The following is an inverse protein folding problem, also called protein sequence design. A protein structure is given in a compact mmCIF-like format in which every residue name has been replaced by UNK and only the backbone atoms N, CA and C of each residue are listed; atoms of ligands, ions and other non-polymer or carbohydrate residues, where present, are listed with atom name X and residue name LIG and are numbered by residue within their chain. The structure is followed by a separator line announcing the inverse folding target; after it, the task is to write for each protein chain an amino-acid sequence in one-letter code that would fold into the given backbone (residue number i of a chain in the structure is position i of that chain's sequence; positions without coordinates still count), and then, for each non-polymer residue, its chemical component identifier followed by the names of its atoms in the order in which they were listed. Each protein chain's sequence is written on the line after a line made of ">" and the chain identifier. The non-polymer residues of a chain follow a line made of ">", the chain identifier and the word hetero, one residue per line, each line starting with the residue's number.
data_IF_277078928995
#
_entry.id   IF_277078928995
#
_cell.length_a   1.000
_cell.length_b   1.000
_cell.length_c   1.000
_cell.angle_alpha   90.00
_cell.angle_beta   90.00
_cell.angle_gamma   90.00
#
_symmetry.space_group_name_H-M   'P 1'
#
loop_
_entity.id
_entity.type
_entity.pdbx_description
1 polymer ?
#
# COMPACT_ATOMS: atom_id res chain seq x y z
N UNK A 1 -3.87 -27.90 -25.51
CA UNK A 1 -3.60 -28.39 -24.52
C UNK A 1 -4.63 -27.83 -23.83
N UNK A 2 -5.95 -28.05 -22.99
CA UNK A 2 -6.92 -27.48 -22.41
C UNK A 2 -6.37 -27.26 -21.01
N UNK A 3 -6.46 -26.37 -20.36
CA UNK A 3 -6.28 -25.32 -19.28
C UNK A 3 -7.49 -25.75 -18.58
N UNK A 4 -7.42 -26.77 -17.48
CA UNK A 4 -9.05 -26.99 -16.91
C UNK A 4 -8.64 -25.21 -15.90
N UNK A 5 -9.12 -24.03 -15.83
CA UNK A 5 -9.48 -23.20 -14.69
C UNK A 5 -9.76 -23.86 -13.54
N UNK A 6 -9.88 -23.96 -12.22
CA UNK A 6 -10.67 -23.99 -11.21
C UNK A 6 -11.25 -23.04 -10.42
N UNK A 7 -12.19 -22.81 -10.55
CA UNK A 7 -13.00 -21.21 -10.07
C UNK A 7 -12.62 -22.29 -8.30
N UNK A 8 -12.26 -21.85 -7.15
CA UNK A 8 -12.60 -21.42 -5.72
C UNK A 8 -13.57 -21.03 -5.49
N UNK A 9 -14.30 -21.17 -5.28
CA UNK A 9 -15.73 -20.64 -4.60
C UNK A 9 -15.27 -20.50 -3.03
N UNK A 10 -14.78 -19.66 -2.56
CA UNK A 10 -14.80 -19.38 -1.33
C UNK A 10 -15.99 -19.02 -0.22
N UNK A 11 -17.35 -19.74 -0.08
CA UNK A 11 -18.68 -19.58 0.54
C UNK A 11 -18.53 -18.91 1.42
N UNK A 12 -18.44 -17.28 2.10
CA UNK A 12 -18.96 -16.55 2.94
C UNK A 12 -19.97 -16.67 3.69
N UNK A 13 -20.46 -17.84 4.55
CA UNK A 13 -21.16 -17.91 5.60
C UNK A 13 -22.02 -16.73 5.95
N UNK A 14 -22.63 -15.77 5.83
CA UNK A 14 -23.33 -14.46 6.52
C UNK A 14 -24.43 -14.60 7.37
N UNK A 15 -23.98 -15.28 8.69
CA UNK A 15 -25.21 -15.63 9.71
C UNK A 15 -25.72 -14.43 10.04
N UNK A 16 -27.31 -14.01 9.09
CA UNK A 16 -28.53 -13.39 9.31
C UNK A 16 -28.83 -13.72 10.88
N UNK A 17 -28.55 -13.34 11.79
CA UNK A 17 -29.38 -12.76 13.08
C UNK A 17 -30.45 -12.41 12.36
N UNK A 18 -31.74 -12.29 12.47
CA UNK A 18 -32.95 -11.42 12.39
C UNK A 18 -33.50 -10.87 13.30
N UNK A 19 -33.35 -9.91 14.03
CA UNK A 19 -34.68 -9.43 14.79
C UNK A 19 -35.40 -8.80 14.33
N UNK A 20 -36.79 -9.54 13.60
CA UNK A 20 -38.16 -9.41 13.53
C UNK A 20 -39.14 -8.41 14.63
N UNK A 21 -38.78 -6.86 14.60
CA UNK A 21 -39.62 -5.93 14.71
C UNK A 21 -41.07 -5.69 14.03
N UNK A 22 -41.79 -6.68 14.57
CA UNK A 22 -43.47 -6.53 14.07
C UNK A 22 -44.02 -5.55 15.20
N UNK A 23 -43.96 -4.55 13.91
CA UNK A 23 -45.01 -3.32 14.60
C UNK A 23 -46.48 -3.67 14.41
N UNK A 24 -47.19 -3.90 15.37
CA UNK A 24 -48.84 -3.62 15.10
C UNK A 24 -49.43 -2.43 16.03
N UNK A 25 -50.32 -1.90 14.82
CA UNK A 25 -51.00 -0.24 15.59
C UNK A 25 -51.69 -0.28 16.52
N UNK A 26 -51.78 0.17 17.28
CA UNK A 26 -52.57 0.88 18.61
C UNK A 26 -53.99 0.57 19.09
N UNK A 27 -54.41 -0.16 19.89
CA UNK A 27 -55.94 -0.28 20.54
C UNK A 27 -56.21 0.26 21.82
N UNK A 28 -57.11 1.20 21.82
CA UNK A 28 -57.38 1.89 22.96
C UNK A 28 -57.64 1.06 24.01
N UNK A 29 -57.92 0.71 25.04
CA UNK A 29 -58.44 -0.21 25.71
C UNK A 29 -58.37 -0.11 27.33
N UNK A 30 -59.67 0.35 27.76
CA UNK A 30 -59.69 1.09 29.18
C UNK A 30 -59.30 0.81 30.49
N UNK A 31 -59.23 1.80 31.26
CA UNK A 31 -58.64 2.28 32.55
C UNK A 31 -59.00 1.30 33.74
N UNK A 32 -58.67 0.22 34.79
CA UNK A 32 -58.84 -0.79 35.48
C UNK A 32 -57.99 0.25 36.52
N UNK A 33 -58.43 0.33 37.97
CA UNK A 33 -58.06 0.45 39.02
C UNK A 33 -57.28 -0.41 39.57
N UNK A 34 -56.37 -0.34 40.11
CA UNK A 34 -55.65 -0.43 41.24
C UNK A 34 -54.58 -1.65 41.92
N UNK A 35 -53.42 -1.89 41.63
CA UNK A 35 -52.82 -2.53 42.48
C UNK A 35 -51.66 -1.84 42.83
N UNK A 36 -51.62 -1.99 44.05
CA UNK A 36 -49.90 -0.92 44.53
C UNK A 36 -48.93 -1.71 43.98
N UNK A 37 -48.00 -0.84 43.53
CA UNK A 37 -46.46 -2.84 43.56
C UNK A 37 -45.64 -2.74 44.50
N UNK A 38 -45.57 -3.62 45.12
CA UNK A 38 -44.73 -3.79 46.17
C UNK A 38 -43.45 -3.82 45.64
N UNK A 39 -42.11 -2.82 46.40
CA UNK A 39 -41.33 -2.72 46.53
C UNK A 39 -40.32 -3.99 46.34
N UNK A 40 -40.00 -4.52 45.33
CA UNK A 40 -38.85 -5.58 44.97
C UNK A 40 -37.67 -4.58 45.41
N UNK A 41 -37.10 -5.13 46.67
CA UNK A 41 -35.64 -4.81 47.10
C UNK A 41 -34.88 -5.36 46.29
N UNK A 42 -34.19 -4.24 45.53
CA UNK A 42 -33.18 -4.25 44.89
C UNK A 42 -31.82 -4.48 45.03
N UNK A 43 -31.73 -5.76 45.85
CA UNK A 43 -29.83 -6.08 46.29
C UNK A 43 -29.06 -5.57 45.01
N UNK A 44 -28.48 -4.00 45.62
CA UNK A 44 -27.60 -3.95 44.60
C UNK A 44 -26.36 -5.39 44.59
N UNK A 45 -25.79 -5.04 43.57
CA UNK A 45 -24.74 -6.36 43.11
C UNK A 45 -23.58 -5.88 44.24
N UNK A 46 -23.31 -6.79 45.32
CA UNK A 46 -22.00 -6.56 46.11
C UNK A 46 -20.90 -7.05 45.37
N UNK A 47 -19.85 -5.76 44.94
CA UNK A 47 -18.89 -5.53 44.57
C UNK A 47 -17.69 -6.53 44.75
N UNK A 48 -17.18 -7.74 44.23
CA UNK A 48 -16.21 -8.47 44.67
C UNK A 48 -14.83 -7.42 45.20
N UNK A 49 -14.54 -7.45 46.20
CA UNK A 49 -13.46 -6.60 46.45
C UNK A 49 -12.16 -7.19 46.30
N UNK A 50 -12.32 -9.03 46.08
CA UNK A 50 -10.93 -9.41 46.06
C UNK A 50 -11.00 -9.74 44.59
N UNK A 51 -10.78 -8.84 43.31
CA UNK A 51 -9.98 -9.16 42.29
C UNK A 51 -9.08 -7.87 42.65
N UNK A 52 -7.72 -8.64 42.30
CA UNK A 52 -6.59 -7.77 41.91
C UNK A 52 -6.30 -7.28 40.52
N UNK A 53 -6.75 -5.85 40.45
CA UNK A 53 -6.67 -5.50 38.85
C UNK A 53 -5.35 -5.30 38.42
N UNK A 54 -4.46 -5.40 39.42
CA UNK A 54 -3.15 -4.02 39.61
C UNK A 54 -2.57 -5.10 38.19
N UNK A 55 -3.10 -6.18 37.67
CA UNK A 55 -2.54 -6.76 36.29
C UNK A 55 -2.35 -6.08 34.81
N UNK A 56 -3.77 -5.45 35.10
CA UNK A 56 -4.10 -5.47 33.94
C UNK A 56 -5.18 -5.79 33.04
N UNK A 57 -5.63 -5.41 31.74
CA UNK A 57 -6.41 -6.61 30.44
C UNK A 57 -4.64 -7.61 30.27
N UNK A 58 -5.43 -8.92 30.31
CA UNK A 58 -4.30 -9.51 29.52
C UNK A 58 -4.08 -9.28 28.45
N UNK A 59 -2.72 -9.83 27.67
CA UNK A 59 -2.12 -9.72 26.27
C UNK A 59 -3.62 -10.37 25.11
N UNK A 60 -3.34 -11.82 25.50
CA UNK A 60 -4.70 -13.04 24.81
C UNK A 60 -6.67 -12.39 24.78
N UNK A 61 -6.07 -11.15 26.08
CA UNK A 61 -7.63 -10.75 25.76
C UNK A 61 -7.85 -9.46 24.98
N UNK A 62 -6.16 -8.95 25.18
CA UNK A 62 -6.59 -7.12 24.23
C UNK A 62 -6.73 -8.23 22.60
N UNK A 63 -6.37 -9.14 22.50
CA UNK A 63 -5.81 -9.60 20.82
C UNK A 63 -7.64 -10.28 20.37
N UNK A 64 -8.03 -10.58 21.34
CA UNK A 64 -9.57 -11.23 21.56
C UNK A 64 -10.44 -9.70 21.39
N UNK A 65 -10.26 -9.08 22.39
CA UNK A 65 -11.53 -7.90 22.25
C UNK A 65 -11.22 -6.93 20.79
N UNK A 66 -10.19 -7.00 20.76
CA UNK A 66 -9.58 -5.90 19.24
C UNK A 66 -10.20 -6.80 17.99
N UNK A 67 -10.65 -7.97 18.49
CA UNK A 67 -10.47 -9.30 17.01
C UNK A 67 -9.28 -9.24 16.37
N UNK A 68 -8.46 -8.85 16.91
CA UNK A 68 -6.86 -8.71 16.06
C UNK A 68 -6.78 -10.15 15.56
N UNK A 69 -7.40 -10.76 15.50
CA UNK A 69 -7.29 -12.70 15.20
C UNK A 69 -6.89 -12.40 13.70
N UNK A 70 -7.73 -11.38 13.08
CA UNK A 70 -8.00 -11.29 11.41
C UNK A 70 -6.42 -10.46 11.11
N UNK A 71 -5.67 -10.48 11.79
CA UNK A 71 -4.41 -10.00 11.47
C UNK A 71 -3.08 -10.97 12.01
N UNK A 72 -2.31 -10.41 10.41
CA UNK A 72 -0.90 -11.77 10.38
C UNK A 72 -0.10 -12.08 12.04
N UNK A 73 -0.01 -10.63 12.43
CA UNK A 73 0.84 -10.39 13.90
C UNK A 73 0.63 -9.04 14.79
N UNK A 74 -0.45 -8.98 16.61
CA UNK A 74 -0.30 -7.91 16.80
C UNK A 74 1.23 -7.73 18.38
N UNK A 75 1.48 -6.83 17.74
CA UNK A 75 2.56 -6.60 19.06
C UNK A 75 2.11 -5.79 20.33
N UNK A 76 2.03 -6.04 21.92
CA UNK A 76 1.91 -5.04 22.82
C UNK A 76 2.71 -4.37 23.34
N UNK A 77 2.99 -3.15 23.01
CA UNK A 77 4.07 -2.56 23.58
C UNK A 77 4.44 -2.00 25.09
N UNK A 78 3.02 -2.18 25.66
CA UNK A 78 3.08 -1.47 27.21
C UNK A 78 1.37 -1.33 27.89
N UNK A 79 1.22 -1.54 28.64
CA UNK A 79 0.32 -1.53 30.06
C UNK A 79 0.52 -0.12 30.49
N UNK A 80 -0.47 -0.14 30.83
CA UNK A 80 -0.68 1.56 31.78
C UNK A 80 -2.19 1.65 32.67
N UNK A 81 -1.92 0.54 33.61
CA UNK A 81 -2.69 0.59 34.60
C UNK A 81 -2.86 1.42 35.90
N UNK A 82 -4.57 2.24 35.72
CA UNK A 82 -4.42 2.96 36.75
C UNK A 82 -5.64 2.18 37.92
N UNK A 83 -5.83 2.55 38.40
CA UNK A 83 -6.55 1.72 40.31
C UNK A 83 -7.55 3.13 39.50
N UNK A 84 -8.44 3.20 39.87
CA UNK A 84 -9.78 4.07 40.45
C UNK A 84 -10.26 4.03 41.44
N UNK A 85 -10.23 5.37 42.79
CA UNK A 85 -11.52 4.95 43.93
C UNK A 85 -13.03 5.25 42.85
N UNK A 86 -13.53 4.43 42.81
CA UNK A 86 -14.65 4.52 42.03
C UNK A 86 -15.64 3.23 41.89
N UNK A 87 -16.33 3.35 42.81
CA UNK A 87 -17.59 2.04 42.63
C UNK A 87 -18.34 1.98 40.76
N UNK A 88 -18.05 3.06 40.30
CA UNK A 88 -18.56 2.86 38.71
C UNK A 88 -17.56 2.34 37.95
N UNK A 89 -16.29 2.41 37.87
CA UNK A 89 -15.45 2.15 36.86
C UNK A 89 -14.20 2.13 38.06
N UNK A 90 -13.73 0.11 38.58
CA UNK A 90 -12.52 0.13 39.53
C UNK A 90 -11.34 0.33 39.44
N UNK A 91 -11.03 0.27 37.47
CA UNK A 91 -9.95 0.10 36.83
C UNK A 91 -10.07 0.67 35.38
N UNK A 92 -8.97 1.02 35.16
CA UNK A 92 -8.44 1.42 33.63
C UNK A 92 -7.40 0.70 33.07
N UNK A 93 -7.13 0.00 31.88
CA UNK A 93 -5.65 0.32 31.70
C UNK A 93 -5.36 0.53 30.22
N UNK A 94 -4.63 1.71 30.02
CA UNK A 94 -4.19 1.57 28.37
C UNK A 94 -3.33 1.33 27.85
N UNK A 95 -3.66 0.35 26.66
CA UNK A 95 -2.71 -0.71 26.16
C UNK A 95 -2.05 -0.16 24.90
N UNK A 96 -0.69 0.05 24.43
CA UNK A 96 -0.58 0.26 23.27
C UNK A 96 0.43 -0.89 22.57
N UNK A 97 -0.82 -1.00 21.43
CA UNK A 97 -1.00 -1.78 20.54
C UNK A 97 -0.39 -1.91 19.44
N UNK A 98 0.18 -2.33 18.47
CA UNK A 98 0.92 -2.67 16.75
C UNK A 98 0.87 -3.48 16.20
N UNK A 99 -0.05 -3.16 14.95
CA UNK A 99 0.02 -4.55 14.50
C UNK A 99 -0.15 -4.22 12.79
N UNK A 100 0.42 -5.34 12.19
CA UNK A 100 0.08 -5.10 11.03
C UNK A 100 -1.24 -5.96 10.15
N UNK A 101 -1.69 -4.59 9.56
CA UNK A 101 -2.94 -5.19 9.05
C UNK A 101 -2.34 -6.53 7.59
N UNK A 102 -3.24 -7.22 8.85
CA UNK A 102 -2.55 -8.63 7.33
C UNK A 102 -4.00 -8.44 6.11
N UNK A 103 -2.78 -8.88 4.96
CA UNK A 103 -3.19 -8.45 3.54
C UNK A 103 -4.25 -9.89 3.09
N UNK A 104 -5.10 -9.38 3.63
CA UNK A 104 -6.60 -9.88 2.93
C UNK A 104 -6.99 -9.80 1.76
N UNK A 105 -6.53 -8.67 1.29
CA UNK A 105 -6.79 -8.02 -0.05
C UNK A 105 -5.89 -7.70 -0.86
N UNK A 106 -4.44 -7.90 -0.64
CA UNK A 106 -2.94 -7.89 -1.24
C UNK A 106 -3.00 -6.10 -1.58
N UNK A 107 -3.68 -4.90 -0.93
CA UNK A 107 -3.72 -3.57 -1.81
C UNK A 107 -2.66 -2.54 -1.28
N UNK A 108 -2.66 -2.64 -0.10
CA UNK A 108 -0.97 -1.72 1.01
C UNK A 108 -1.01 -2.58 1.95
N UNK A 109 0.51 -3.29 2.03
CA UNK A 109 0.86 -3.92 3.71
C UNK A 109 0.62 -2.12 4.63
N UNK A 110 0.34 -2.13 5.65
CA UNK A 110 0.39 -1.72 6.80
C UNK A 110 0.65 -1.70 8.02
N UNK A 111 1.25 -0.74 9.08
CA UNK A 111 1.28 -0.86 10.46
C UNK A 111 0.31 -0.03 11.23
N UNK A 112 -0.34 -0.41 11.92
CA UNK A 112 -1.35 0.84 12.66
C UNK A 112 -0.70 0.72 14.02
N UNK A 113 -0.45 1.98 14.77
CA UNK A 113 -0.29 1.82 16.06
C UNK A 113 -1.67 2.39 16.67
N UNK A 114 -1.92 2.08 18.36
CA UNK A 114 -3.05 2.26 19.12
C UNK A 114 -2.89 2.48 20.24
N UNK A 115 -3.49 3.34 20.59
CA UNK A 115 -3.72 3.26 22.52
C UNK A 115 -5.14 3.46 22.64
N UNK A 116 -5.38 2.07 23.04
CA UNK A 116 -6.57 1.05 23.77
C UNK A 116 -6.73 1.80 25.19
N UNK A 117 -7.90 2.04 25.46
CA UNK A 117 -8.45 2.13 26.76
C UNK A 117 -9.09 1.10 27.14
N UNK A 118 -9.17 0.47 27.99
CA UNK A 118 -10.02 -0.86 28.90
C UNK A 118 -10.42 -0.27 30.32
N UNK A 119 -11.57 -0.60 30.58
CA UNK A 119 -12.33 -0.68 31.48
C UNK A 119 -12.80 -1.76 32.46
N UNK A 120 -13.24 -1.79 33.55
CA UNK A 120 -13.76 -2.57 33.98
C UNK A 120 -14.76 -2.96 34.32
N UNK A 121 -15.84 -3.74 33.83
CA UNK A 121 -17.58 -3.71 34.75
C UNK A 121 -17.37 -4.13 36.00
N UNK A 122 -18.30 -3.05 36.55
CA UNK A 122 -18.03 -3.23 38.53
C UNK A 122 -18.96 -4.49 38.68
N UNK A 123 -19.73 -4.91 37.53
CA UNK A 123 -20.75 -5.96 38.23
C UNK A 123 -20.09 -7.55 37.69
N UNK A 124 -19.28 -7.60 36.54
CA UNK A 124 -18.76 -8.80 36.26
C UNK A 124 -17.43 -8.74 36.12
N UNK A 125 -16.48 -8.00 36.36
CA UNK A 125 -15.23 -7.98 36.80
C UNK A 125 -14.44 -8.09 35.27
N UNK A 126 -14.97 -8.20 33.96
CA UNK A 126 -15.02 -8.24 32.87
C UNK A 126 -14.48 -6.91 32.27
N UNK A 127 -13.06 -7.03 31.71
CA UNK A 127 -12.54 -5.80 31.27
C UNK A 127 -13.48 -5.43 29.41
N UNK A 128 -14.19 -4.81 29.11
CA UNK A 128 -14.27 -3.93 27.82
C UNK A 128 -13.98 -2.64 27.47
N UNK A 129 -13.56 -2.45 26.11
CA UNK A 129 -12.84 -1.41 25.48
C UNK A 129 -13.61 -0.16 25.30
N UNK A 130 -12.91 0.38 26.33
CA UNK A 130 -13.71 1.94 26.56
C UNK A 130 -13.14 2.76 25.24
N UNK A 131 -12.03 2.74 25.07
CA UNK A 131 -11.56 3.75 23.78
C UNK A 131 -10.69 3.15 22.81
N UNK A 132 -10.48 3.39 21.63
CA UNK A 132 -9.38 3.40 20.69
C UNK A 132 -9.01 4.48 20.13
N UNK A 133 -7.82 4.77 20.39
CA UNK A 133 -7.07 6.11 19.59
C UNK A 133 -5.72 5.51 18.87
N UNK A 134 -6.21 5.80 17.48
CA UNK A 134 -4.66 5.35 16.34
C UNK A 134 -3.81 6.51 16.94
N UNK A 135 -2.77 6.08 16.71
CA UNK A 135 -1.32 6.96 17.63
C UNK A 135 -0.76 6.92 15.79
N UNK A 136 -0.23 5.90 15.28
CA UNK A 136 0.65 5.69 13.64
C UNK A 136 -0.74 4.95 12.72
N UNK A 137 -0.42 5.36 12.00
CA UNK A 137 -0.56 4.48 10.85
C UNK A 137 0.04 4.53 9.06
N UNK A 138 0.86 4.11 8.76
CA UNK A 138 2.25 4.05 8.48
C UNK A 138 1.97 2.96 7.18
N UNK A 139 1.81 2.74 5.94
CA UNK A 139 1.30 2.73 4.79
C UNK A 139 2.88 2.51 3.54
N UNK A 140 2.69 0.93 3.21
CA UNK A 140 3.99 1.03 1.95
C UNK A 140 3.36 1.59 1.02
N UNK A 141 4.34 2.81 0.51
CA UNK A 141 3.98 4.12 -0.52
C UNK A 141 4.49 3.57 -1.58
N UNK A 142 5.46 2.42 -1.72
CA UNK A 142 6.23 2.18 -2.85
C UNK A 142 5.25 1.08 -4.08
N UNK A 143 4.16 0.68 -3.10
CA UNK A 143 3.44 -0.24 -4.25
C UNK A 143 2.20 0.40 -5.06
N UNK A 144 1.86 1.42 -4.62
CA UNK A 144 0.38 2.05 -4.81
C UNK A 144 0.94 2.82 -6.44
N UNK A 145 2.02 3.81 -6.19
CA UNK A 145 2.38 4.70 -7.68
C UNK A 145 2.86 3.55 -8.76
N UNK A 146 1.61 3.96 -9.80
CA UNK A 146 1.90 3.17 -11.64
C UNK A 146 1.28 1.74 -11.06
N UNK A 147 0.81 1.38 -9.47
CA UNK A 147 -0.10 0.16 -9.46
C UNK A 147 -1.31 0.20 -10.68
N UNK A 148 -1.93 -1.16 -11.10
CA UNK A 148 -2.83 -1.55 -11.68
C UNK A 148 -3.88 -3.07 -11.00
N UNK A 149 -4.80 -2.51 -11.28
CA UNK A 149 -6.11 -3.46 -10.39
C UNK A 149 -6.75 -3.54 -11.21
N UNK A 150 -7.38 -4.39 -10.99
CA UNK A 150 -9.09 -5.34 -11.96
C UNK A 150 -9.97 -5.63 -11.11
N UNK A 151 -10.98 -5.31 -10.91
CA UNK A 151 -12.25 -5.45 -10.86
C UNK A 151 -13.29 -6.10 -11.57
N UNK A 152 -13.29 -7.65 -10.93
CA UNK A 152 -14.37 -8.82 -12.23
C UNK A 152 -15.86 -8.20 -11.98
N UNK A 153 -16.25 -8.62 -13.17
CA UNK A 153 -17.95 -8.53 -13.13
C UNK A 153 -18.48 -7.44 -12.20
N UNK A 154 -18.27 -5.63 -12.33
CA UNK A 154 -18.71 -5.04 -11.47
C UNK A 154 -20.33 -4.98 -11.90
N UNK A 155 -21.41 -4.56 -11.30
CA UNK A 155 -22.94 -3.95 -11.91
C UNK A 155 -22.47 -2.92 -12.77
N UNK A 156 -23.14 -3.00 -13.79
CA UNK A 156 -23.52 -2.36 -15.22
C UNK A 156 -23.98 -0.38 -13.80
N UNK A 157 -24.64 -0.57 -13.13
CA UNK A 157 -24.79 0.69 -12.57
C UNK A 157 -23.80 0.87 -11.95
N UNK A 158 -22.93 0.35 -11.05
CA UNK A 158 -21.68 1.10 -10.26
C UNK A 158 -20.77 1.51 -11.26
N UNK A 159 -20.63 0.55 -12.88
CA UNK A 159 -19.33 1.05 -13.45
C UNK A 159 -20.34 2.76 -14.28
N UNK A 160 -21.71 2.24 -14.17
CA UNK A 160 -22.01 3.70 -15.24
C UNK A 160 -21.91 4.82 -13.80
N UNK A 161 -22.05 4.92 -12.54
CA UNK A 161 -21.76 5.63 -11.69
C UNK A 161 -20.46 6.19 -11.70
N UNK A 162 -19.49 5.42 -12.09
CA UNK A 162 -17.82 5.68 -11.82
C UNK A 162 -17.15 6.69 -13.46
N UNK A 163 -18.13 5.58 -14.42
CA UNK A 163 -17.41 5.92 -15.86
C UNK A 163 -18.91 7.25 -16.90
N UNK A 164 -20.01 7.24 -16.58
CA UNK A 164 -20.72 7.64 -17.09
C UNK A 164 -21.94 7.33 -17.65
N UNK A 165 -22.48 7.21 -18.75
CA UNK A 165 -23.58 6.98 -19.47
C UNK A 165 -23.48 5.84 -21.04
N UNK A 166 -21.73 5.67 -20.86
CA UNK A 166 -20.71 5.96 -22.25
C UNK A 166 -20.79 4.20 -21.79
N UNK A 167 -20.80 3.45 -20.48
CA UNK A 167 -21.25 2.28 -19.97
C UNK A 167 -22.36 2.01 -20.32
N UNK A 168 -23.10 0.48 -21.41
CA UNK A 168 -24.50 0.20 -21.38
C UNK A 168 -24.66 -0.19 -19.99
N UNK A 169 -26.21 0.11 -20.28
CA UNK A 169 -26.86 -0.24 -18.30
C UNK A 169 -26.92 -1.86 -18.01
N UNK A 170 -27.00 -2.73 -19.50
CA UNK A 170 -27.06 -4.41 -18.88
C UNK A 170 -25.98 -4.77 -19.37
N UNK A 171 -24.90 -4.29 -19.79
CA UNK A 171 -23.57 -4.79 -20.31
C UNK A 171 -22.82 -5.43 -18.86
N UNK A 172 -22.00 -6.59 -18.94
CA UNK A 172 -21.22 -7.45 -18.03
C UNK A 172 -19.57 -7.14 -18.71
N UNK A 173 -18.64 -6.45 -18.33
CA UNK A 173 -17.61 -6.27 -18.26
C UNK A 173 -16.65 -6.22 -17.01
N UNK A 174 -15.09 -6.11 -17.51
CA UNK A 174 -13.95 -5.85 -16.41
C UNK A 174 -13.79 -4.43 -16.30
N UNK A 175 -13.72 -3.61 -15.13
CA UNK A 175 -13.28 -2.28 -14.79
C UNK A 175 -11.65 -2.68 -14.17
N UNK A 176 -10.92 -1.55 -15.02
CA UNK A 176 -9.44 -1.34 -14.41
C UNK A 176 -9.06 -0.31 -13.94
N UNK A 177 -8.48 -0.33 -13.00
CA UNK A 177 -7.57 0.98 -12.77
C UNK A 177 -6.40 1.27 -12.73
N UNK A 178 -5.64 2.08 -13.24
CA UNK A 178 -4.14 2.67 -13.36
C UNK A 178 -4.09 3.88 -12.53
N UNK A 179 -3.04 3.92 -11.60
CA UNK A 179 -2.71 5.07 -11.02
C UNK A 179 -1.34 5.73 -11.95
N UNK A 180 -1.08 7.22 -11.97
CA UNK A 180 -0.27 7.21 -12.37
C UNK A 180 0.87 7.32 -11.80
N UNK A 181 2.36 7.17 -12.21
CA UNK A 181 4.06 7.13 -11.03
C UNK A 181 3.87 8.33 -10.32
N UNK A 182 3.07 9.24 -10.80
CA UNK A 182 3.42 10.66 -9.84
C UNK A 182 2.65 10.83 -8.58
N UNK A 183 2.29 9.72 -8.19
CA UNK A 183 1.42 9.86 -6.62
C UNK A 183 2.23 10.12 -5.96
N UNK A 184 1.74 10.83 -4.82
CA UNK A 184 1.92 11.25 -3.71
C UNK A 184 1.94 10.46 -2.78
N UNK A 185 2.84 10.55 -1.33
CA UNK A 185 3.11 10.11 -0.45
C UNK A 185 1.11 9.75 0.63
N UNK A 186 1.10 8.80 0.84
CA UNK A 186 -0.12 8.84 1.46
C UNK A 186 0.15 9.90 3.01
N UNK A 187 -0.61 11.02 3.56
CA UNK A 187 -1.06 11.45 4.44
C UNK A 187 -2.17 11.54 5.57
N UNK A 188 -1.62 10.23 6.07
CA UNK A 188 -2.82 10.01 7.23
C UNK A 188 -3.76 10.83 8.22
N UNK A 189 -4.87 11.88 8.47
CA UNK A 189 -5.00 12.15 9.30
C UNK A 189 -6.04 12.19 10.28
N UNK A 190 -4.98 11.26 11.58
CA UNK A 190 -5.68 10.80 12.69
C UNK A 190 -6.34 11.56 13.42
N UNK A 191 -6.49 12.65 13.10
CA UNK A 191 -7.73 13.88 14.20
C UNK A 191 -8.75 14.08 13.70
N UNK A 192 -9.26 13.85 12.64
CA UNK A 192 -9.77 14.47 11.69
C UNK A 192 -11.13 13.66 12.44
N UNK A 193 -12.56 14.91 12.01
CA UNK A 193 -13.90 14.53 12.92
C UNK A 193 -14.66 12.82 11.69
N UNK A 194 -14.29 12.90 10.57
CA UNK A 194 -14.52 12.19 9.88
C UNK A 194 -13.80 10.24 10.50
N UNK A 195 -13.12 10.54 10.94
CA UNK A 195 -12.29 8.90 11.90
C UNK A 195 -13.46 8.43 12.74
N UNK A 196 -13.10 7.23 12.21
CA UNK A 196 -14.07 6.28 13.59
C UNK A 196 -12.70 5.43 13.76
N UNK A 197 -13.12 4.71 14.62
CA UNK A 197 -11.69 3.93 15.57
C UNK A 197 -11.63 3.24 14.06
N UNK A 198 -11.89 2.47 13.34
CA UNK A 198 -11.20 1.23 12.25
C UNK A 198 -11.40 2.04 11.35
N UNK A 199 -11.77 3.28 10.89
CA UNK A 199 -11.83 3.76 9.50
C UNK A 199 -10.89 5.12 9.57
N UNK A 200 -9.92 5.58 9.17
CA UNK A 200 -9.08 6.84 8.65
C UNK A 200 -8.53 7.47 7.55
N UNK A 201 -8.97 8.63 7.69
CA UNK A 201 -8.92 9.36 5.99
C UNK A 201 -7.56 9.71 5.81
N UNK A 202 -6.91 10.28 4.48
CA UNK A 202 -5.80 10.32 4.15
C UNK A 202 -6.08 11.09 2.81
N UNK A 203 -5.34 12.34 2.79
CA UNK A 203 -4.27 13.00 1.70
C UNK A 203 -3.88 12.60 0.81
N UNK A 204 -3.86 12.45 -0.64
CA UNK A 204 -2.32 12.12 -1.75
C UNK A 204 -2.93 13.05 -2.88
N UNK A 205 -2.24 13.08 -3.00
CA UNK A 205 -2.17 14.21 -4.81
C UNK A 205 -2.19 12.72 -5.84
N UNK A 206 -2.70 12.50 -6.36
CA UNK A 206 -2.31 11.90 -7.98
C UNK A 206 -3.87 11.96 -8.68
N UNK A 207 -3.47 10.99 -9.97
CA UNK A 207 -4.06 10.80 -11.36
C UNK A 207 -4.17 9.58 -11.38
N UNK A 208 -5.19 9.31 -12.28
CA UNK A 208 -4.99 7.34 -12.77
C UNK A 208 -6.07 7.55 -14.15
N UNK A 209 -6.22 6.29 -14.87
CA UNK A 209 -7.51 6.09 -15.68
C UNK A 209 -8.07 4.98 -15.11
N UNK A 210 -9.32 5.15 -15.05
CA UNK A 210 -10.55 3.72 -15.32
C UNK A 210 -10.83 3.21 -16.74
N UNK A 211 -10.34 2.25 -16.88
CA UNK A 211 -11.19 1.77 -18.31
C UNK A 211 -12.15 0.83 -18.02
N UNK A 212 -13.28 0.77 -18.68
CA UNK A 212 -14.40 -0.46 -18.47
C UNK A 212 -13.62 -0.97 -19.62
N UNK A 213 -14.03 -2.54 -19.74
CA UNK A 213 -14.12 -3.19 -21.23
C UNK A 213 -15.34 -4.31 -20.97
N UNK A 214 -16.01 -4.37 -21.98
CA UNK A 214 -16.98 -4.82 -22.18
C UNK A 214 -16.97 -5.55 -23.54
N UNK A 215 -17.97 -6.47 -23.56
CA UNK A 215 -18.52 -7.01 -25.42
C UNK A 215 -18.78 -5.78 -26.13
N UNK A 216 -19.53 -4.34 -26.10
CA UNK A 216 -19.58 -2.75 -27.02
C UNK A 216 -18.38 -2.75 -27.46
N UNK A 217 -17.16 -2.70 -26.35
CA UNK A 217 -16.11 -1.98 -26.58
C UNK A 217 -15.53 -1.49 -25.34
N UNK A 218 -14.46 -0.41 -25.62
CA UNK A 218 -13.94 0.02 -24.43
C UNK A 218 -14.70 1.66 -24.06
N UNK A 219 -14.32 2.06 -22.73
CA UNK A 219 -14.78 2.97 -22.17
C UNK A 219 -13.68 3.78 -21.26
N UNK A 220 -12.33 4.65 -21.52
CA UNK A 220 -12.03 4.96 -20.93
C UNK A 220 -11.95 6.90 -20.15
N UNK A 221 -11.88 6.74 -18.75
CA UNK A 221 -11.95 8.29 -18.01
C UNK A 221 -10.74 8.36 -17.30
N UNK A 222 -10.20 9.74 -17.42
CA UNK A 222 -9.09 9.76 -16.47
C UNK A 222 -9.91 10.87 -15.17
N UNK A 223 -9.00 10.05 -14.17
CA UNK A 223 -9.69 10.74 -13.02
C UNK A 223 -8.18 11.82 -12.18
N UNK A 224 -8.90 12.72 -11.00
CA UNK A 224 -7.89 12.93 -9.75
C UNK A 224 -8.11 12.25 -9.18
N UNK A 225 -6.99 12.34 -7.76
CA UNK A 225 -7.89 12.01 -6.57
C UNK A 225 -8.08 12.88 -5.98
N UNK A 226 -8.87 12.92 -5.25
CA UNK A 226 -9.35 13.99 -3.93
C UNK A 226 -8.91 13.39 -2.62
N UNK A 227 -9.42 12.36 -2.50
CA UNK A 227 -9.02 12.18 -0.86
C UNK A 227 -9.00 10.66 -0.41
N UNK A 228 -9.14 9.79 0.65
CA UNK A 228 -9.17 8.50 0.54
C UNK A 228 -9.69 8.39 2.32
N UNK A 229 -9.52 7.12 2.53
CA UNK A 229 -9.83 6.54 3.56
C UNK A 229 -9.54 4.92 3.55
N UNK A 230 -9.35 4.38 4.49
CA UNK A 230 -8.83 3.04 5.19
C UNK A 230 -9.10 2.44 6.50
N UNK A 231 -9.44 1.08 6.14
CA UNK A 231 -9.55 0.49 7.49
C UNK A 231 -8.97 -0.22 8.15
N UNK A 232 -8.70 -0.41 9.49
CA UNK A 232 -7.84 -1.08 10.11
C UNK A 232 -7.60 -3.05 9.65
N UNK A 233 -8.83 -3.80 8.41
CA UNK A 233 -8.62 -4.54 8.02
C UNK A 233 -7.93 -4.44 6.47
N UNK A 234 -7.44 -3.17 6.32
CA UNK A 234 -6.79 -2.53 4.77
C UNK A 234 -8.10 -2.47 3.72
N UNK A 235 -8.93 -2.35 3.98
CA UNK A 235 -9.95 -1.72 2.81
C UNK A 235 -9.68 -0.14 2.45
N UNK A 236 -9.56 0.09 1.19
CA UNK A 236 -9.35 1.29 0.63
C UNK A 236 -10.27 2.06 -0.02
N UNK A 237 -10.49 2.99 0.61
CA UNK A 237 -11.64 4.16 0.05
C UNK A 237 -11.11 5.29 -0.71
N UNK A 238 -11.87 5.58 -1.80
CA UNK A 238 -10.62 6.33 -2.40
C UNK A 238 -11.55 7.35 -2.84
N UNK A 239 -11.97 8.88 -2.91
CA UNK A 239 -12.57 9.68 -3.45
C UNK A 239 -11.87 10.43 -4.80
N UNK A 240 -12.69 9.83 -6.39
CA UNK A 240 -11.84 10.61 -7.16
C UNK A 240 -13.17 12.05 -7.79
N UNK A 241 -12.60 12.61 -8.88
CA UNK A 241 -13.40 13.17 -9.27
C UNK A 241 -12.87 12.54 -11.33
N UNK A 242 -14.17 12.67 -11.59
CA UNK A 242 -13.91 12.00 -13.32
C UNK A 242 -15.09 13.33 -13.71
N UNK A 243 -14.75 13.25 -15.32
CA UNK A 243 -15.62 14.44 -15.66
C UNK A 243 -17.34 13.85 -15.86
N UNK A 244 -18.10 12.49 -15.13
CA UNK A 244 -18.98 11.98 -14.66
C UNK A 244 -19.37 12.79 -13.45
N UNK A 245 -18.33 13.27 -12.34
CA UNK A 245 -18.42 13.71 -11.17
C UNK A 245 -17.44 13.34 -10.33
N UNK A 246 -17.71 13.17 -9.11
CA UNK A 246 -17.04 12.75 -7.60
C UNK A 246 -17.58 11.23 -7.84
N UNK A 247 -16.78 10.43 -7.02
CA UNK A 247 -17.32 9.22 -7.12
C UNK A 247 -16.60 8.55 -5.70
N UNK A 248 -16.70 7.58 -4.61
CA UNK A 248 -15.71 6.68 -4.14
C UNK A 248 -15.77 5.88 -4.85
N UNK A 249 -14.32 5.43 -4.53
CA UNK A 249 -14.35 4.03 -4.74
C UNK A 249 -13.78 2.82 -3.85
N UNK A 250 -14.16 1.58 -4.07
CA UNK A 250 -13.71 0.63 -2.90
C UNK A 250 -13.14 -0.21 -3.32
N UNK A 251 -11.42 -0.08 -3.10
CA UNK A 251 -10.74 -1.34 -2.82
C UNK A 251 -11.14 -2.06 -2.15
N UNK A 252 -11.75 -3.03 -2.76
CA UNK A 252 -11.61 -4.14 -1.56
C UNK A 252 -11.59 -5.60 -1.72
N UNK A 253 -11.93 -6.69 -0.95
CA UNK A 253 -11.44 -8.25 -1.75
C UNK A 253 -11.66 -8.27 -3.42
N UNK A 254 -12.97 -7.25 -4.25
CA UNK A 254 -13.38 -7.31 -5.54
C UNK A 254 -11.61 -6.98 -6.15
N UNK A 255 -11.05 -6.08 -5.97
CA UNK A 255 -9.75 -5.39 -6.43
C UNK A 255 -9.00 -6.87 -6.68
N UNK A 256 -8.15 -7.19 -7.96
CA UNK A 256 -6.97 -7.50 -8.07
C UNK A 256 -5.98 -7.21 -8.04
N UNK A 257 -4.73 -6.70 -7.69
CA UNK A 257 -3.49 -5.82 -8.20
C UNK A 257 -2.87 -7.17 -9.27
N UNK A 258 -2.50 -5.98 -10.22
CA UNK A 258 -2.39 -6.65 -11.56
C UNK A 258 -1.25 -6.60 -12.31
N UNK A 259 -0.17 -7.33 -12.90
CA UNK A 259 1.05 -6.78 -13.23
C UNK A 259 0.99 -5.86 -14.60
N UNK A 260 1.61 -4.95 -14.72
CA UNK A 260 1.27 -4.35 -15.93
C UNK A 260 1.67 -4.71 -17.13
N UNK A 261 1.95 -6.15 -17.53
CA UNK A 261 1.23 -6.45 -19.01
C UNK A 261 0.33 -7.58 -18.90
N UNK A 262 -0.09 -7.75 -18.04
CA UNK A 262 -1.19 -8.59 -17.77
C UNK A 262 -2.74 -7.16 -17.67
N UNK A 263 -2.66 -5.99 -17.30
CA UNK A 263 -2.89 -4.95 -17.78
C UNK A 263 -2.89 -4.22 -19.48
N UNK A 264 -1.80 -4.19 -19.61
CA UNK A 264 -1.90 -3.97 -21.11
C UNK A 264 -2.10 -4.96 -21.60
N UNK A 265 -2.26 -6.05 -22.13
CA UNK A 265 -2.71 -7.00 -22.65
C UNK A 265 -4.43 -6.73 -22.64
N UNK A 266 -4.69 -6.87 -21.42
CA UNK A 266 -6.07 -6.78 -21.11
C UNK A 266 -6.66 -5.78 -22.10
N UNK A 267 -6.36 -4.69 -21.51
CA UNK A 267 -6.74 -3.15 -21.95
C UNK A 267 -6.48 -2.60 -23.39
N UNK A 268 -5.53 -3.58 -24.29
CA UNK A 268 -5.20 -2.99 -25.42
C UNK A 268 -5.15 -4.61 -26.74
N UNK A 269 -5.40 -5.76 -26.19
CA UNK A 269 -5.79 -6.73 -26.50
C UNK A 269 -4.13 -6.91 -27.26
N UNK A 270 -3.35 -6.54 -26.89
CA UNK A 270 -1.83 -6.72 -27.21
C UNK A 270 -0.69 -5.99 -26.72
N UNK A 271 0.52 -6.78 -26.68
CA UNK A 271 2.13 -6.57 -25.92
C UNK A 271 2.82 -6.09 -26.97
N UNK A 272 3.26 -4.26 -26.85
CA UNK A 272 4.46 -3.81 -27.83
C UNK A 272 5.42 -4.78 -27.99
N UNK A 273 6.28 -5.17 -28.51
CA UNK A 273 7.22 -6.28 -28.45
C UNK A 273 8.69 -5.55 -27.66
N UNK A 274 8.50 -3.58 -28.09
CA UNK A 274 9.68 -3.20 -27.33
C UNK A 274 9.28 -2.77 -26.14
N UNK A 275 8.33 -3.07 -25.39
CA UNK A 275 8.17 -2.77 -23.97
C UNK A 275 8.47 -4.04 -22.82
N UNK A 276 9.21 -3.49 -22.17
CA UNK A 276 9.70 -4.32 -21.14
C UNK A 276 8.77 -4.37 -20.00
N UNK A 277 8.70 -5.67 -19.24
CA UNK A 277 8.11 -5.88 -17.81
C UNK A 277 8.95 -6.07 -16.79
N UNK A 278 9.46 -5.45 -15.81
CA UNK A 278 10.25 -5.89 -14.73
C UNK A 278 9.93 -7.29 -14.27
N UNK A 279 8.39 -6.85 -13.73
CA UNK A 279 8.12 -8.48 -13.12
C UNK A 279 8.26 -10.18 -14.05
N UNK A 280 8.50 -9.86 -15.38
CA UNK A 280 9.02 -11.10 -16.16
C UNK A 280 10.28 -10.72 -16.42
N UNK A 281 11.45 -9.99 -15.81
CA UNK A 281 12.81 -10.44 -15.79
C UNK A 281 13.23 -11.24 -14.91
N UNK A 282 14.32 -12.23 -15.25
CA UNK A 282 15.07 -12.53 -14.42
C UNK A 282 15.76 -11.28 -13.70
N UNK A 283 16.27 -11.46 -12.39
CA UNK A 283 17.16 -11.40 -11.36
C UNK A 283 18.87 -11.71 -11.26
N UNK A 284 19.97 -10.83 -10.63
CA UNK A 284 20.46 -11.19 -10.19
C UNK A 284 21.26 -10.12 -9.59
N UNK A 285 22.38 -11.17 -8.96
CA UNK A 285 23.35 -10.13 -7.57
C UNK A 285 23.90 -8.94 -8.25
N UNK A 286 23.85 -7.92 -7.86
CA UNK A 286 25.12 -6.26 -7.43
C UNK A 286 25.02 -6.55 -6.01
N UNK A 287 26.26 -6.06 -5.86
CA UNK A 287 27.51 -5.99 -4.69
C UNK A 287 28.19 -4.69 -5.24
N UNK A 288 28.60 -4.08 -4.07
CA UNK A 288 29.31 -2.50 -3.74
C UNK A 288 30.38 -2.78 -2.55
N UNK A 289 31.61 -2.31 -2.95
CA UNK A 289 32.95 -2.18 -1.65
C UNK A 289 32.83 -1.22 -1.46
N UNK A 290 31.62 -0.02 -2.43
CA UNK A 290 31.58 1.59 -1.52
C UNK A 290 30.94 1.47 -0.85
N UNK A 291 30.25 0.77 0.22
CA UNK A 291 30.09 0.70 0.99
C UNK A 291 29.96 0.41 2.89
N UNK A 292 29.83 1.32 3.55
CA UNK A 292 29.97 1.40 4.88
C UNK A 292 28.70 1.12 6.03
N UNK A 293 28.51 -0.77 6.24
CA UNK A 293 27.12 -0.86 6.39
C UNK A 293 26.14 -0.08 5.74
N UNK A 294 24.95 0.08 5.54
CA UNK A 294 24.03 0.73 4.94
C UNK A 294 24.66 1.76 3.73
N UNK A 295 25.37 2.53 4.69
CA UNK A 295 25.27 3.80 3.68
C UNK A 295 26.72 3.94 2.75
N UNK A 296 26.58 4.38 1.72
CA UNK A 296 27.01 4.49 0.60
C UNK A 296 28.54 5.49 1.03
N UNK A 297 30.02 5.27 0.84
CA UNK A 297 30.56 5.91 1.01
C UNK A 297 30.53 7.82 0.57
N UNK A 298 31.46 8.62 1.78
CA UNK A 298 31.26 9.88 1.28
C UNK A 298 31.63 10.50 0.02
N UNK A 299 32.97 9.27 -0.41
CA UNK A 299 33.51 10.29 -1.32
C UNK A 299 32.62 10.14 -3.21
N UNK A 300 31.97 9.00 -3.29
CA UNK A 300 30.63 9.11 -3.98
C UNK A 300 29.56 10.81 -4.25
N UNK A 301 29.82 11.25 -3.21
CA UNK A 301 28.99 12.14 -2.97
C UNK A 301 29.16 13.53 -4.33
N UNK A 302 28.82 14.41 -4.58
CA UNK A 302 28.52 15.84 -5.73
C UNK A 302 29.92 17.13 -4.51
N UNK A 303 29.39 16.95 -2.95
CA UNK A 303 30.14 17.55 -2.19
C UNK A 303 31.26 17.49 -1.69
N UNK A 304 31.75 15.96 -2.42
CA UNK A 304 32.71 15.36 -1.68
C UNK A 304 34.00 15.14 -2.64
N UNK A 305 34.22 14.08 -3.21
CA UNK A 305 34.78 13.95 -4.23
C UNK A 305 34.38 13.61 -5.51
N UNK A 306 32.65 13.83 -6.06
CA UNK A 306 32.47 12.86 -7.06
C UNK A 306 31.98 12.01 -7.41
N UNK A 307 32.81 10.66 -7.32
CA UNK A 307 33.06 9.61 -8.17
C UNK A 307 32.15 8.39 -7.84
N UNK A 308 31.96 7.57 -8.94
CA UNK A 308 31.23 6.58 -9.02
C UNK A 308 31.57 5.09 -8.06
N UNK A 309 30.72 4.77 -7.54
CA UNK A 309 30.62 3.36 -6.51
C UNK A 309 31.38 2.91 -7.10
N UNK A 310 32.18 1.75 -6.72
CA UNK A 310 32.74 0.47 -7.02
C UNK A 310 31.43 -0.27 -7.13
N UNK A 311 31.37 -1.55 -8.49
CA UNK A 311 29.66 -2.22 -8.38
C UNK A 311 30.57 -3.89 -9.18
N UNK A 312 29.97 -4.84 -8.36
CA UNK A 312 30.35 -6.09 -9.40
C UNK A 312 28.73 -6.83 -9.56
N UNK A 313 28.82 -7.81 -10.41
CA UNK A 313 27.85 -8.22 -10.56
C UNK A 313 27.89 -9.73 -10.85
N UNK A 314 27.12 -10.95 -10.97
CA UNK A 314 27.35 -12.09 -11.85
C UNK A 314 27.45 -11.62 -13.35
N UNK A 315 28.26 -12.92 -13.78
CA UNK A 315 27.82 -12.47 -15.49
C UNK A 315 26.10 -13.40 -16.17
N UNK A 316 25.32 -12.61 -16.94
CA UNK A 316 24.45 -13.01 -17.17
C UNK A 316 24.54 -13.71 -18.93
N UNK A 317 24.03 -14.96 -18.82
CA UNK A 317 24.14 -15.89 -20.31
C UNK A 317 23.58 -14.89 -21.31
N UNK A 318 24.55 -14.90 -22.54
CA UNK A 318 24.07 -14.22 -23.44
C UNK A 318 24.02 -12.30 -23.35
N UNK A 319 24.05 -11.41 -22.08
CA UNK A 319 24.45 -10.52 -22.37
C UNK A 319 25.98 -10.16 -22.91
N UNK A 320 26.36 -9.20 -23.97
CA UNK A 320 27.29 -8.54 -24.33
C UNK A 320 27.92 -7.14 -23.29
N UNK A 321 27.20 -6.26 -22.68
CA UNK A 321 26.91 -5.10 -21.98
C UNK A 321 25.97 -4.72 -21.43
N UNK A 322 26.20 -4.26 -20.16
CA UNK A 322 25.39 -3.54 -19.21
C UNK A 322 24.93 -2.53 -18.88
N UNK A 323 23.85 -2.32 -18.50
CA UNK A 323 23.34 -0.29 -18.56
C UNK A 323 23.47 -0.62 -17.08
N UNK A 324 23.89 0.81 -16.38
CA UNK A 324 23.85 1.42 -14.67
C UNK A 324 23.04 2.42 -15.01
N UNK A 325 22.18 2.01 -13.68
CA UNK A 325 20.90 3.35 -13.62
C UNK A 325 21.36 3.66 -12.09
N UNK A 326 21.32 4.59 -11.36
CA UNK A 326 21.31 4.90 -10.40
C UNK A 326 20.08 6.38 -10.13
N UNK A 327 19.45 5.92 -9.24
CA UNK A 327 18.03 6.26 -8.73
C UNK A 327 17.95 7.06 -7.23
N UNK A 328 17.66 7.95 -6.88
CA UNK A 328 16.67 8.92 -5.78
C UNK A 328 15.27 8.69 -6.13
N UNK A 329 14.48 7.63 -5.42
CA UNK A 329 13.51 7.22 -5.48
C UNK A 329 12.68 8.61 -4.38
N UNK A 330 13.14 9.27 -3.56
CA UNK A 330 13.04 10.06 -2.26
C UNK A 330 12.97 11.21 -3.46
N UNK A 331 14.09 11.61 -4.06
CA UNK A 331 13.52 13.00 -5.05
C UNK A 331 12.92 13.47 -6.41
N UNK A 332 11.66 12.33 -6.44
CA UNK A 332 11.37 12.50 -7.34
C UNK A 332 11.89 11.34 -8.69
N UNK A 333 12.22 10.22 -8.12
CA UNK A 333 13.43 9.32 -9.52
C UNK A 333 14.04 10.58 -10.38
N UNK A 334 14.89 11.07 -9.27
CA UNK A 334 16.50 11.95 -9.76
C UNK A 334 17.06 10.85 -10.08
N UNK A 335 17.80 10.77 -11.33
CA UNK A 335 18.68 10.04 -11.98
C UNK A 335 19.97 10.59 -11.68
N UNK A 336 20.80 10.13 -10.79
CA UNK A 336 22.29 10.29 -10.57
C UNK A 336 23.67 9.78 -11.75
N UNK A 337 23.17 8.55 -12.25
CA UNK A 337 24.23 7.40 -12.76
C UNK A 337 23.44 7.25 -14.11
N UNK A 338 23.97 7.26 -15.49
CA UNK A 338 23.69 6.53 -17.03
C UNK A 338 25.09 6.07 -17.62
N UNK A 339 25.64 4.65 -17.31
CA UNK A 339 26.34 4.04 -18.69
C UNK A 339 26.40 2.96 -18.91
N UNK A 340 26.49 2.67 -20.05
CA UNK A 340 26.99 1.53 -20.40
C UNK A 340 28.21 0.70 -20.40
N UNK A 341 28.47 -0.64 -20.09
CA UNK A 341 29.67 -0.67 -19.99
C UNK A 341 29.86 -1.91 -20.16
N UNK A 342 31.24 -2.89 -20.75
CA UNK A 342 31.68 -4.33 -20.92
C UNK A 342 31.81 -4.57 -19.84
N UNK A 343 31.59 -5.78 -19.44
CA UNK A 343 32.09 -6.80 -18.60
C UNK A 343 31.43 -6.59 -17.31
N UNK A 344 31.55 -7.13 -16.07
CA UNK A 344 30.89 -7.51 -14.98
C UNK A 344 31.41 -6.53 -13.53
N UNK A 345 32.21 -5.80 -13.90
CA UNK A 345 32.74 -4.63 -12.89
C UNK A 345 33.00 -3.38 -13.23
N UNK A 346 32.71 -2.55 -12.30
CA UNK A 346 33.12 -1.10 -12.44
C UNK A 346 34.07 -0.91 -11.35
N UNK A 347 35.02 -0.29 -11.96
CA UNK A 347 36.18 0.46 -10.40
C UNK A 347 35.42 1.83 -9.63
N UNK A 348 36.08 1.71 -8.55
CA UNK A 348 35.44 3.06 -7.76
C UNK A 348 36.24 3.66 -8.75
N UNK A 349 35.17 5.26 -9.03
CA UNK A 349 35.36 6.36 -9.37
C UNK A 349 35.81 5.91 -10.87
N UNK A 350 35.61 5.26 -11.65
CA UNK A 350 35.71 4.77 -13.17
C UNK A 350 34.65 6.06 -13.90
N UNK A 351 33.46 6.91 -13.17
CA UNK A 351 32.84 7.87 -13.72
C UNK A 351 33.03 9.23 -12.53
N UNK A 352 33.44 10.01 -12.94
CA UNK A 352 33.54 11.37 -11.78
C UNK A 352 32.21 13.05 -12.43
N UNK A 353 32.00 12.90 -13.11
CA UNK A 353 31.16 14.17 -14.00
C UNK A 353 30.15 13.41 -14.73
N UNK A 354 29.51 14.29 -14.89
CA UNK A 354 27.80 14.62 -15.91
C UNK A 354 28.38 14.14 -17.66
N UNK A 355 29.22 14.27 -18.14
CA UNK A 355 29.81 13.96 -19.09
C UNK A 355 30.63 12.29 -19.34
N UNK A 356 30.99 12.10 -18.36
CA UNK A 356 30.99 10.79 -18.26
C UNK A 356 29.92 9.51 -17.88
N UNK A 357 28.83 10.23 -17.30
CA UNK A 357 27.61 9.69 -17.14
C UNK A 357 27.01 9.73 -15.40
N UNK A 358 28.00 10.49 -14.77
CA UNK A 358 27.94 10.32 -13.15
C UNK A 358 27.50 11.73 -12.50
N UNK A 359 27.01 11.64 -11.85
CA UNK A 359 26.85 13.22 -10.78
C UNK A 359 26.34 12.61 -9.29
N UNK A 360 27.08 12.58 -8.61
CA UNK A 360 27.12 11.89 -7.12
C UNK A 360 25.56 12.50 -6.35
N UNK A 361 25.25 11.80 -5.23
CA UNK A 361 24.40 12.34 -4.36
C UNK A 361 25.15 13.57 -3.76
N UNK A 362 23.52 14.51 -3.24
CA UNK A 362 23.79 15.51 -2.59
C UNK A 362 22.55 16.06 -2.13
N UNK A 363 21.74 15.41 -1.59
CA UNK A 363 20.75 15.38 -0.53
C UNK A 363 20.49 16.14 0.93
N UNK A 364 19.52 16.81 1.30
CA UNK A 364 19.87 18.12 2.37
C UNK A 364 19.61 17.08 3.67
N UNK A 365 18.89 16.13 3.57
CA UNK A 365 19.14 14.71 4.54
C UNK A 365 19.71 13.71 4.36
N UNK A 366 19.31 12.57 4.84
CA UNK A 366 19.60 11.36 4.37
C UNK A 366 18.55 10.40 3.66
N UNK A 367 19.21 10.55 2.04
CA UNK A 367 18.16 9.76 1.17
C UNK A 367 18.72 7.98 1.09
N UNK A 368 17.69 7.59 0.38
CA UNK A 368 18.37 6.05 0.14
C UNK A 368 18.40 6.16 -1.57
N UNK A 369 19.01 5.40 -2.06
CA UNK A 369 19.56 5.31 -3.85
C UNK A 369 19.83 3.76 -4.39
N UNK A 370 18.85 3.48 -5.05
CA UNK A 370 18.93 2.61 -5.81
C UNK A 370 19.69 1.77 -7.21
N UNK A 371 20.79 1.03 -7.12
CA UNK A 371 21.56 1.00 -8.37
C UNK A 371 21.24 -0.42 -9.31
N UNK A 372 20.62 -0.07 -10.45
CA UNK A 372 20.14 -1.43 -10.91
C UNK A 372 21.11 -1.27 -11.86
N UNK A 373 21.70 -2.40 -12.22
CA UNK A 373 22.52 -2.99 -13.43
C UNK A 373 21.52 -4.09 -14.12
N UNK A 374 21.02 -3.49 -15.74
CA UNK A 374 20.83 -4.10 -16.85
C UNK A 374 21.58 -4.82 -17.91
N UNK A 375 21.55 -6.23 -18.01
CA UNK A 375 21.93 -7.16 -18.88
C UNK A 375 21.63 -7.07 -19.94
N UNK A 376 22.15 -6.71 -21.68
CA UNK A 376 21.83 -6.30 -22.72
C UNK A 376 22.73 -7.29 -23.12
N UNK A 377 21.72 -7.80 -24.64
CA UNK A 377 22.24 -8.92 -25.57
C UNK A 377 23.62 -7.74 -25.96
N UNK A 378 23.15 -6.63 -26.64
CA UNK A 378 24.14 -5.93 -27.68
C UNK A 378 23.83 -4.12 -26.55
N UNK A 379 24.67 -3.57 -27.38
CA UNK A 379 24.53 -2.31 -27.28
C UNK A 379 23.19 -1.50 -27.17
N UNK A 380 22.73 -0.81 -26.72
CA UNK A 380 21.31 -0.64 -27.06
C UNK A 380 21.36 0.98 -27.94
N UNK A 381 20.12 1.09 -28.58
CA UNK A 381 20.09 2.06 -29.38
C UNK A 381 20.57 3.40 -28.80
N UNK A 382 20.94 3.91 -29.11
CA UNK A 382 21.41 5.73 -29.00
C UNK A 382 20.52 6.51 -27.88
N UNK A 383 20.47 6.17 -26.58
CA UNK A 383 19.72 6.22 -25.14
C UNK A 383 20.63 7.47 -24.51
N UNK A 384 19.96 8.38 -24.63
CA UNK A 384 20.16 9.93 -24.20
C UNK A 384 19.34 9.83 -22.43
N UNK A 385 19.19 9.64 -21.28
CA UNK A 385 19.06 9.95 -20.06
C UNK A 385 19.57 11.69 -19.67
N UNK A 386 18.68 12.16 -19.21
CA UNK A 386 19.50 13.23 -18.68
C UNK A 386 19.33 13.29 -16.90
N UNK A 387 20.77 13.26 -17.29
CA UNK A 387 21.10 13.27 -15.37
C UNK A 387 21.39 14.60 -14.70
N UNK A 388 21.37 14.32 -13.64
CA UNK A 388 20.79 15.43 -12.80
C UNK A 388 19.26 16.04 -12.81
N UNK A 389 18.61 14.94 -12.70
CA UNK A 389 17.08 15.90 -13.28
C UNK A 389 16.48 14.74 -12.41
N UNK A 390 14.93 15.28 -11.99
CA UNK A 390 14.06 14.37 -11.86
C UNK A 390 13.17 14.08 -12.97
N UNK A 391 13.32 12.57 -13.04
CA UNK A 391 12.61 12.18 -14.64
C UNK A 391 11.43 11.70 -14.11
N UNK A 392 10.10 11.70 -14.25
CA UNK A 392 8.91 11.53 -13.71
C UNK A 392 8.65 9.95 -14.04
N UNK A 393 10.03 9.62 -14.98
CA UNK A 393 9.72 8.42 -15.02
C UNK A 393 10.28 7.25 -13.89
N UNK A 394 9.80 6.16 -13.86
CA UNK A 394 10.45 5.10 -12.71
C UNK A 394 11.96 4.10 -13.72
N UNK A 395 11.75 3.49 -12.79
CA UNK A 395 13.52 2.41 -13.57
C UNK A 395 12.54 1.51 -15.00
N UNK A 396 11.21 1.28 -14.59
CA UNK A 396 10.76 0.31 -15.48
C UNK A 396 10.35 1.23 -16.83
N UNK A 397 9.97 2.16 -17.40
CA UNK A 397 10.17 3.30 -18.09
C UNK A 397 11.64 3.42 -18.78
N UNK A 398 12.44 3.45 -17.96
CA UNK A 398 14.13 3.05 -18.41
C UNK A 398 14.33 2.01 -19.03
N UNK A 399 13.77 0.87 -18.92
CA UNK A 399 13.92 -0.23 -19.57
C UNK A 399 13.37 -0.61 -21.22
N UNK A 400 12.35 -0.13 -21.42
CA UNK A 400 11.68 0.29 -23.06
C UNK A 400 12.82 0.63 -23.98
N UNK A 401 13.55 1.69 -23.81
CA UNK A 401 14.72 2.06 -24.48
C UNK A 401 15.27 1.94 -24.76
N UNK A 402 15.87 0.77 -23.50
CA UNK A 402 17.02 -0.57 -23.89
C UNK A 402 17.01 -1.28 -24.30
N UNK A 403 15.89 -1.90 -24.36
CA UNK A 403 15.27 -3.04 -25.17
C UNK A 403 15.47 -3.27 -26.65
N UNK A 404 15.75 -2.11 -27.21
CA UNK A 404 15.99 -2.02 -28.33
C UNK A 404 17.43 -1.76 -28.93
N UNK A 405 18.10 -2.64 -29.33
CA UNK A 405 19.44 -2.91 -29.78
C UNK A 405 19.64 -1.56 -30.82
N UNK A 406 20.88 -0.90 -30.88
CA UNK A 406 21.74 -0.23 -32.00
C UNK A 406 21.58 -0.57 -33.54
N UNK A 407 21.23 -1.41 -33.83
CA UNK A 407 20.67 -2.28 -35.18
C UNK A 407 19.38 -2.15 -35.28
N UNK A 408 18.51 -1.88 -34.41
CA UNK A 408 17.02 -1.80 -34.21
C UNK A 408 16.50 -3.12 -33.93
N UNK A 409 17.28 -3.66 -33.48
CA UNK A 409 16.64 -5.63 -33.09
C UNK A 409 16.02 -5.52 -31.53
N UNK A 410 14.80 -6.00 -31.15
CA UNK A 410 14.04 -5.28 -29.93
C UNK A 410 14.25 -7.37 -29.43
N UNK A 411 14.29 -6.83 -27.91
CA UNK A 411 14.23 -8.30 -26.82
C UNK A 411 16.09 -8.15 -26.42
N UNK A 412 16.24 -6.80 -26.20
CA UNK A 412 17.93 -6.50 -25.69
C UNK A 412 17.99 -6.51 -24.53
N UNK A 413 16.99 -6.78 -23.85
CA UNK A 413 17.27 -6.18 -21.94
C UNK A 413 17.43 -8.26 -21.85
N UNK A 414 17.57 -8.78 -20.72
CA UNK A 414 17.87 -9.73 -20.30
C UNK A 414 17.47 -10.18 -19.26
N UNK A 415 17.69 -9.51 -18.09
CA UNK A 415 17.92 -9.40 -17.03
C UNK A 415 18.30 -8.50 -16.50
N UNK A 416 17.96 -8.28 -15.06
CA UNK A 416 18.57 -6.67 -14.08
C UNK A 416 18.59 -7.08 -12.38
N UNK A 417 19.80 -6.81 -12.29
CA UNK A 417 20.28 -6.57 -10.62
C UNK A 417 20.15 -5.26 -10.25
N UNK A 418 20.01 -5.40 -8.71
CA UNK A 418 19.95 -4.17 -7.76
C UNK A 418 20.62 -4.28 -6.31
N UNK A 419 20.82 -3.30 -6.45
CA UNK A 419 21.89 -2.71 -4.81
C UNK A 419 21.34 -1.35 -4.13
N UNK A 420 20.92 -1.29 -3.57
CA UNK A 420 20.99 0.12 -2.90
C UNK A 420 21.47 0.71 -1.34
N UNK A 421 21.40 1.59 -1.29
CA UNK A 421 22.23 2.21 -0.01
C UNK A 421 21.70 3.61 0.07
N UNK A 422 22.08 3.98 1.77
CA UNK A 422 21.37 5.33 2.24
C UNK A 422 23.26 6.50 1.66
N UNK A 423 22.56 7.53 1.24
CA UNK A 423 23.75 8.58 1.59
C UNK A 423 22.82 9.95 2.19
N UNK A 424 24.40 10.42 3.24
CA UNK A 424 24.02 11.54 4.26
C UNK A 424 25.53 12.02 4.27
N UNK A 425 25.30 13.83 3.68
CA UNK A 425 26.52 14.41 3.17
C UNK A 425 26.98 14.82 4.64
N UNK A 426 26.34 14.97 5.80
CA UNK A 426 27.02 15.33 7.05
C UNK A 426 28.05 14.03 7.97
N UNK A 427 27.51 12.47 7.99
CA UNK A 427 28.40 11.57 7.85
C UNK A 427 29.11 11.36 6.65
#
# INVERSE_FOLDING_TARGET
>A
MEIKKRAINVCTAILLCSLVGCSMPGAAGDAVPGDTPTEAETTQPQINTDIDYSAGVSDEAVTELLALTKFEKADIKSHNVEILDSDEMPARDTVSVEFAAGNSTGLLPQTISKDVSFAVDPGTGEWYVEKENCTSWVVDNELFPASKWKMYLPSAEYARELMGDEVPSDEIGDLYIKFTPNMGLFAFRLTDEINDPHKHSFGTMGNGVLTWIGESGKVEKKFKFLEGAMTDVGDVFINISTDAGNKEIELTCEFEHIGGRDYDMEVTGSISEDKVYKEELPTFNVASKSMDGEFFKPAIGVKKENISPELTWDEVEGASCYAILMIDEEAVNWLHWYAVVEGTHVDEGQFKNKEEGYVGPYPEDTHGYRIYVVALRSMPQDTHFVLDASNADNFEAKLTPLNTAADGQVGNVLAYGMTEGLFDHTK
#
